data_IF_080170586105
#
_entry.id   IF_080170586105
#
_cell.length_a   1.000
_cell.length_b   1.000
_cell.length_c   1.000
_cell.angle_alpha   90.00
_cell.angle_beta   90.00
_cell.angle_gamma   90.00
#
_symmetry.space_group_name_H-M   'P 1'
#
loop_
_entity.id
_entity.type
_entity.pdbx_description
1 polymer ?
#
# COMPACT_ATOMS: atom_id res chain seq x y z
N UNK A 1 -26.56 70.96 31.08
CA UNK A 1 -27.00 69.40 31.13
C UNK A 1 -26.20 68.48 30.44
N UNK A 2 -24.76 69.21 29.68
CA UNK A 2 -24.01 67.67 29.14
C UNK A 2 -22.84 67.87 29.61
N UNK A 3 -22.17 68.22 30.76
CA UNK A 3 -21.04 67.39 31.28
C UNK A 3 -21.18 66.57 32.00
N UNK A 4 -22.72 66.31 32.76
CA UNK A 4 -22.78 65.46 33.85
C UNK A 4 -22.93 63.67 32.64
N UNK A 5 -23.36 64.30 31.74
CA UNK A 5 -23.48 62.35 30.60
C UNK A 5 -22.22 62.29 30.33
N UNK A 6 -20.77 63.25 30.12
CA UNK A 6 -20.04 62.68 29.98
C UNK A 6 -19.01 62.25 30.89
N UNK A 7 -19.26 62.37 31.60
CA UNK A 7 -18.49 61.59 32.96
C UNK A 7 -18.87 59.97 33.92
N UNK A 8 -20.48 59.44 33.40
CA UNK A 8 -20.99 59.35 33.82
C UNK A 8 -20.30 57.49 32.31
N UNK A 9 -20.46 58.38 31.00
CA UNK A 9 -19.48 57.74 30.23
C UNK A 9 -18.09 57.19 30.11
N UNK A 10 -17.60 58.04 30.42
CA UNK A 10 -15.79 57.69 30.85
C UNK A 10 -15.98 56.76 32.30
N UNK A 11 -16.62 56.65 33.24
CA UNK A 11 -16.73 55.96 34.24
C UNK A 11 -17.00 54.66 33.79
N UNK A 12 -17.88 54.71 33.13
CA UNK A 12 -18.25 53.20 32.36
C UNK A 12 -17.48 52.22 31.47
N UNK A 13 -16.65 53.09 30.78
CA UNK A 13 -15.29 52.63 30.01
C UNK A 13 -14.36 52.36 30.40
N UNK A 14 -13.95 53.03 31.72
CA UNK A 14 -12.79 52.72 32.95
C UNK A 14 -13.46 51.40 33.39
N UNK A 15 -14.56 51.39 34.10
CA UNK A 15 -14.51 49.69 34.40
C UNK A 15 -14.67 48.70 33.79
N UNK A 16 -15.25 49.07 32.12
CA UNK A 16 -15.22 48.01 30.92
C UNK A 16 -13.84 47.93 31.25
N UNK A 17 -13.04 48.19 30.94
CA UNK A 17 -11.51 48.16 30.90
C UNK A 17 -10.87 47.02 31.75
N UNK A 18 -10.59 47.30 33.29
CA UNK A 18 -10.49 46.80 34.42
C UNK A 18 -11.15 45.47 34.42
N UNK A 19 -12.36 45.30 33.86
CA UNK A 19 -13.19 43.93 33.99
C UNK A 19 -12.33 43.30 32.99
N UNK A 20 -11.85 43.94 31.35
CA UNK A 20 -11.50 42.81 30.37
C UNK A 20 -10.08 42.78 30.99
N UNK A 21 -9.38 43.47 31.81
CA UNK A 21 -7.69 43.33 32.38
C UNK A 21 -7.75 41.85 32.90
N UNK A 22 -9.14 42.49 34.17
CA UNK A 22 -8.91 41.50 34.87
C UNK A 22 -9.44 39.95 34.04
N UNK A 23 -9.75 40.10 33.62
CA UNK A 23 -10.61 38.74 32.55
C UNK A 23 -9.35 38.02 31.80
N UNK A 24 -8.96 38.42 31.17
CA UNK A 24 -7.31 38.24 30.52
C UNK A 24 -6.41 38.01 31.25
N UNK A 25 -6.03 38.76 32.47
CA UNK A 25 -5.05 37.74 33.58
C UNK A 25 -5.73 36.97 33.74
N UNK A 26 -7.04 36.59 34.48
CA UNK A 26 -7.24 35.37 34.87
C UNK A 26 -6.98 34.23 33.73
N UNK A 27 -7.12 34.71 32.42
CA UNK A 27 -7.52 33.68 31.45
C UNK A 27 -5.32 33.28 31.10
N UNK A 28 -4.68 34.71 31.03
CA UNK A 28 -3.03 33.99 31.31
C UNK A 28 -2.69 33.48 32.16
N UNK A 29 -3.50 33.53 33.30
CA UNK A 29 -2.70 32.43 34.88
C UNK A 29 -3.24 31.37 34.69
N UNK A 30 -4.82 30.68 33.87
CA UNK A 30 -4.94 29.63 33.15
C UNK A 30 -4.05 28.90 32.41
N UNK A 31 -3.84 29.78 31.44
CA UNK A 31 -3.07 28.90 30.13
C UNK A 31 -1.54 28.92 30.81
N UNK A 32 -0.89 29.90 31.50
CA UNK A 32 0.93 29.97 32.50
C UNK A 32 0.19 28.38 33.56
N UNK A 33 -0.74 28.13 33.83
CA UNK A 33 -1.01 27.40 35.24
C UNK A 33 -0.92 26.00 33.86
N UNK A 34 -1.66 25.69 32.80
CA UNK A 34 -1.70 24.70 31.77
C UNK A 34 -0.31 24.42 31.38
N UNK A 35 0.85 25.36 30.82
CA UNK A 35 1.96 25.31 30.85
C UNK A 35 3.09 24.75 31.84
N UNK A 36 2.29 24.83 32.87
CA UNK A 36 3.35 24.49 34.14
C UNK A 36 2.98 23.17 34.94
N UNK A 37 1.48 22.18 34.48
CA UNK A 37 1.55 20.71 34.10
C UNK A 37 2.66 19.70 33.58
N UNK A 38 3.82 18.99 34.51
CA UNK A 38 4.68 18.34 33.96
C UNK A 38 4.07 17.04 32.86
N UNK A 39 4.28 17.28 31.58
CA UNK A 39 3.84 16.84 30.79
C UNK A 39 3.78 14.30 31.03
N UNK A 40 2.94 14.48 32.30
CA UNK A 40 2.45 13.18 32.35
C UNK A 40 1.13 12.91 31.71
N UNK A 41 1.40 12.99 30.05
CA UNK A 41 0.57 11.71 29.45
C UNK A 41 0.84 10.93 29.99
N UNK A 42 0.47 10.15 31.08
CA UNK A 42 -0.01 8.65 31.41
C UNK A 42 0.64 7.60 30.46
N UNK A 43 1.06 7.01 30.40
CA UNK A 43 1.52 5.93 29.17
C UNK A 43 -0.03 4.93 29.43
N UNK A 44 -0.57 5.23 27.84
CA UNK A 44 -1.94 4.54 27.64
C UNK A 44 -1.36 2.95 26.56
N UNK A 45 -2.50 2.10 26.99
CA UNK A 45 -2.77 1.23 26.07
C UNK A 45 -4.21 0.74 25.81
N UNK A 46 -4.40 0.23 24.59
CA UNK A 46 -6.01 0.34 24.12
C UNK A 46 -5.84 -0.56 22.87
N UNK A 47 -6.77 -1.82 23.15
CA UNK A 47 -6.89 -2.48 22.08
C UNK A 47 -8.24 -3.11 21.61
N UNK A 48 -8.14 -3.34 20.37
CA UNK A 48 -9.99 -3.54 19.99
C UNK A 48 -9.74 -5.21 20.51
N UNK A 49 -10.00 -5.81 21.48
CA UNK A 49 -9.85 -7.47 21.29
C UNK A 49 -10.95 -8.22 20.93
N UNK A 50 -12.06 -7.79 20.12
CA UNK A 50 -12.82 -8.08 20.06
C UNK A 50 -12.54 -8.06 18.11
N UNK A 51 -11.33 -7.67 17.77
CA UNK A 51 -11.43 -8.04 16.23
C UNK A 51 -11.06 -9.28 15.74
N UNK A 52 -11.86 -9.81 14.87
CA UNK A 52 -11.34 -11.47 15.02
C UNK A 52 -9.84 -11.33 14.18
N UNK A 53 -9.31 -12.60 14.32
CA UNK A 53 -8.53 -12.90 13.03
C UNK A 53 -8.15 -13.27 11.75
N UNK A 54 -7.90 -13.46 10.97
CA UNK A 54 -8.27 -13.82 9.53
C UNK A 54 -6.68 -14.02 8.86
N UNK A 55 -6.32 -15.08 8.36
CA UNK A 55 -5.32 -15.40 7.81
C UNK A 55 -5.21 -16.19 6.33
N UNK A 56 -5.77 -15.02 5.03
CA UNK A 56 -5.58 -16.02 3.64
C UNK A 56 -4.54 -16.09 3.05
N UNK A 57 -4.36 -16.52 2.92
CA UNK A 57 -2.30 -16.93 2.19
C UNK A 57 -2.32 -15.98 0.76
N UNK A 58 -1.76 -15.46 0.42
CA UNK A 58 -1.85 -14.54 -0.34
C UNK A 58 -2.41 -13.13 -0.67
N UNK A 59 -3.93 -13.18 0.29
CA UNK A 59 -4.56 -11.91 0.47
C UNK A 59 -4.88 -11.46 1.69
N UNK A 60 -3.50 -11.00 1.85
CA UNK A 60 -3.82 -9.64 2.98
C UNK A 60 -4.78 -8.49 3.14
N UNK A 61 -5.17 -7.89 1.81
CA UNK A 61 -6.23 -6.91 1.77
C UNK A 61 -7.22 -7.53 2.12
N UNK A 62 -7.47 -8.79 1.93
CA UNK A 62 -9.43 -9.53 2.20
C UNK A 62 -8.99 -10.22 3.19
N UNK A 63 -7.91 -10.04 3.92
CA UNK A 63 -7.73 -11.00 5.50
C UNK A 63 -8.06 -9.55 6.41
N UNK A 64 -7.57 -8.46 5.76
CA UNK A 64 -7.45 -7.02 6.26
C UNK A 64 -9.38 -6.59 6.41
N UNK A 65 -9.69 -6.74 5.45
CA UNK A 65 -11.30 -6.38 5.22
C UNK A 65 -12.08 -7.33 5.94
N UNK A 66 -11.72 -9.01 5.99
CA UNK A 66 -12.00 -9.97 6.85
C UNK A 66 -12.85 -9.45 8.06
N UNK A 67 -11.50 -9.41 8.88
CA UNK A 67 -11.19 -8.62 10.35
C UNK A 67 -12.39 -7.18 10.63
N UNK A 68 -12.22 -6.21 10.03
CA UNK A 68 -13.06 -5.32 9.99
C UNK A 68 -14.47 -5.75 9.89
N UNK A 69 -15.10 -6.10 8.79
CA UNK A 69 -16.39 -6.35 8.36
C UNK A 69 -16.83 -7.32 9.57
N UNK A 70 -16.66 -8.33 10.25
CA UNK A 70 -17.07 -9.41 11.32
C UNK A 70 -17.18 -8.10 12.65
N UNK A 71 -15.52 -7.49 12.81
CA UNK A 71 -16.15 -6.31 13.74
C UNK A 71 -16.97 -5.67 14.01
N UNK A 72 -17.87 -5.35 12.84
CA UNK A 72 -18.88 -4.38 12.39
C UNK A 72 -19.96 -5.56 12.53
N UNK A 73 -20.10 -6.75 12.84
CA UNK A 73 -20.91 -7.79 13.30
C UNK A 73 -21.69 -8.01 11.51
N UNK A 74 -20.81 -7.70 10.51
CA UNK A 74 -21.31 -8.18 9.07
C UNK A 74 -20.99 -9.35 9.18
N UNK A 75 -22.12 -10.11 8.50
CA UNK A 75 -22.93 -11.70 8.01
C UNK A 75 -21.41 -11.42 6.42
N UNK A 76 -20.17 -12.56 6.27
CA UNK A 76 -19.73 -12.94 4.69
C UNK A 76 -19.48 -14.16 4.48
N UNK A 77 -19.78 -14.45 3.34
CA UNK A 77 -18.90 -16.04 3.13
C UNK A 77 -17.54 -15.64 2.86
N UNK A 78 -16.41 -15.80 3.52
CA UNK A 78 -14.83 -15.73 2.82
C UNK A 78 -14.59 -15.68 1.63
N UNK A 79 -14.71 -17.15 0.84
CA UNK A 79 -14.53 -17.58 -0.38
C UNK A 79 -15.43 -16.82 -1.40
N UNK A 80 -16.31 -16.15 -1.54
CA UNK A 80 -17.01 -15.04 -2.03
C UNK A 80 -16.62 -14.02 -2.00
N UNK A 81 -16.45 -13.24 -0.59
CA UNK A 81 -15.55 -12.01 -0.59
C UNK A 81 -14.20 -11.94 -1.19
N UNK A 82 -12.95 -13.31 -0.80
CA UNK A 82 -12.23 -13.09 -1.90
C UNK A 82 -12.49 -13.53 -3.19
N UNK A 83 -13.40 -13.93 -3.84
CA UNK A 83 -13.65 -13.77 -5.33
C UNK A 83 -14.10 -12.48 -5.34
N UNK A 84 -14.74 -11.60 -4.71
CA UNK A 84 -15.47 -10.53 -5.18
C UNK A 84 -14.28 -9.35 -5.05
N UNK A 85 -13.09 -9.67 -4.18
CA UNK A 85 -12.18 -8.71 -4.14
C UNK A 85 -10.85 -8.99 -4.99
N UNK A 86 -10.63 -10.25 -5.28
CA UNK A 86 -10.21 -11.12 -6.43
C UNK A 86 -10.03 -11.79 -7.54
N UNK A 87 -11.01 -10.96 -7.95
CA UNK A 87 -11.58 -11.68 -9.20
C UNK A 87 -10.72 -12.08 -10.72
N UNK A 88 -9.48 -11.48 -10.09
CA UNK A 88 -8.51 -12.14 -11.27
C UNK A 88 -7.89 -12.69 -10.90
N UNK A 89 -7.57 -13.06 -9.51
CA UNK A 89 -6.39 -14.22 -8.70
C UNK A 89 -5.67 -13.31 -8.49
N UNK A 90 -5.73 -12.15 -8.06
CA UNK A 90 -4.80 -10.72 -7.16
C UNK A 90 -5.94 -9.84 -6.76
N UNK A 91 -5.79 -9.32 -5.44
CA UNK A 91 -6.03 -7.99 -4.76
C UNK A 91 -6.46 -7.02 -5.42
N UNK A 92 -7.93 -6.77 -6.38
CA UNK A 92 -8.00 -5.30 -6.48
C UNK A 92 -8.97 -4.50 -5.55
N UNK A 93 -7.95 -2.88 -5.17
CA UNK A 93 -8.71 -2.02 -4.63
C UNK A 93 -9.87 -1.41 -4.67
N UNK A 94 -9.89 -1.45 -6.43
CA UNK A 94 -11.67 -0.89 -6.65
C UNK A 94 -12.89 -2.07 -6.54
N UNK A 95 -12.20 -3.16 -6.65
CA UNK A 95 -13.23 -4.28 -6.64
C UNK A 95 -13.76 -4.46 -5.27
N UNK A 96 -12.63 -4.21 -3.87
CA UNK A 96 -13.05 -4.06 -2.54
C UNK A 96 -13.93 -2.84 -2.56
N UNK A 97 -13.11 -1.80 -2.97
CA UNK A 97 -14.51 -0.82 -2.14
C UNK A 97 -15.83 -0.68 -3.09
N UNK A 98 -16.28 -1.25 -4.19
CA UNK A 98 -17.03 -1.29 -4.45
C UNK A 98 -17.73 -2.54 -4.07
N UNK A 99 -17.24 -3.75 -3.76
CA UNK A 99 -17.64 -4.43 -2.61
C UNK A 99 -18.59 -3.91 -1.15
N UNK A 100 -17.47 -3.17 -0.81
CA UNK A 100 -17.76 -2.74 0.47
C UNK A 100 -18.67 -1.36 0.66
N UNK A 101 -19.03 -0.79 -0.64
CA UNK A 101 -19.95 0.17 -0.91
C UNK A 101 -21.07 0.10 -1.24
N UNK A 102 -21.05 -1.35 -1.73
CA UNK A 102 -22.99 -1.95 -2.13
C UNK A 102 -22.90 -2.62 -0.47
N UNK A 103 -22.33 -3.81 0.24
CA UNK A 103 -22.83 -3.62 1.29
C UNK A 103 -23.04 -3.25 2.61
N UNK A 104 -23.24 -1.78 2.22
CA UNK A 104 -23.16 -0.13 3.40
C UNK A 104 -22.36 0.13 3.97
N UNK A 105 -20.92 0.04 3.64
CA UNK A 105 -19.98 0.35 4.53
C UNK A 105 -19.32 1.34 3.60
N UNK A 106 -18.48 2.57 4.44
CA UNK A 106 -18.00 3.95 3.70
C UNK A 106 -16.65 3.10 4.19
N UNK A 107 -15.67 3.50 2.44
CA UNK A 107 -14.56 3.48 2.53
C UNK A 107 -13.44 4.95 2.34
N UNK A 108 -12.62 5.01 3.37
CA UNK A 108 -11.91 6.04 3.31
C UNK A 108 -10.57 5.37 2.64
N UNK A 109 -10.06 6.24 2.45
CA UNK A 109 -8.63 5.95 1.51
C UNK A 109 -8.01 7.68 2.15
N UNK A 110 -7.10 7.68 2.80
CA UNK A 110 -6.08 8.71 3.56
C UNK A 110 -4.69 8.37 3.84
N UNK A 111 -4.16 9.36 4.50
CA UNK A 111 -2.94 9.23 4.75
C UNK A 111 -2.72 9.56 6.84
N UNK A 112 -2.60 8.90 7.61
CA UNK A 112 -2.78 9.02 8.76
C UNK A 112 -1.42 8.88 9.09
N UNK A 113 -0.98 9.83 10.37
CA UNK A 113 -0.03 10.09 11.57
C UNK A 113 -0.23 8.91 12.49
N UNK A 114 0.55 8.36 12.95
CA UNK A 114 0.11 7.09 14.27
C UNK A 114 -0.60 8.02 15.18
N UNK A 115 -0.52 9.20 15.67
CA UNK A 115 -1.42 9.55 16.38
C UNK A 115 -2.90 10.21 16.62
N UNK A 116 -3.09 10.43 14.89
CA UNK A 116 -4.28 9.57 14.11
C UNK A 116 -4.95 8.36 14.47
N UNK A 117 -3.60 7.37 13.43
CA UNK A 117 -4.49 5.85 14.24
C UNK A 117 -4.79 5.91 15.29
N UNK A 118 -4.10 6.13 16.52
CA UNK A 118 -4.56 6.19 18.00
C UNK A 118 -6.05 6.40 18.56
N UNK A 119 -5.92 7.91 17.95
CA UNK A 119 -7.62 8.56 18.05
C UNK A 119 -8.50 7.62 17.08
N UNK A 120 -8.41 7.08 15.98
CA UNK A 120 -9.07 6.25 15.51
C UNK A 120 -9.58 4.93 16.66
N UNK A 121 -8.76 4.67 16.98
CA UNK A 121 -8.39 3.27 18.02
C UNK A 121 -9.44 3.56 19.54
N UNK A 122 -9.10 4.85 20.04
CA UNK A 122 -8.91 4.96 21.05
C UNK A 122 -10.51 5.63 21.56
N UNK A 123 -11.00 6.45 20.67
CA UNK A 123 -11.89 7.34 20.83
C UNK A 123 -13.01 6.90 19.82
N UNK A 124 -13.17 6.40 18.73
CA UNK A 124 -13.50 6.14 18.00
C UNK A 124 -13.83 4.32 17.87
N UNK A 125 -13.22 3.73 18.15
CA UNK A 125 -13.34 2.31 18.51
C UNK A 125 -12.95 1.94 16.76
N UNK A 126 -11.86 2.22 15.93
CA UNK A 126 -12.11 2.08 14.46
C UNK A 126 -10.55 1.20 14.44
N UNK A 127 -10.40 -0.08 14.16
CA UNK A 127 -9.58 -0.78 13.53
C UNK A 127 -9.32 -0.13 12.11
N UNK A 128 -7.45 -0.12 11.75
CA UNK A 128 -7.00 0.80 11.15
C UNK A 128 -6.33 0.28 10.26
N UNK A 129 -6.79 -0.22 8.72
CA UNK A 129 -5.60 -1.04 7.31
C UNK A 129 -5.02 -0.05 7.32
N UNK A 130 -3.52 -0.75 7.54
CA UNK A 130 -2.03 0.89 7.16
C UNK A 130 -1.71 -0.63 6.09
N UNK A 131 -0.75 0.60 5.05
CA UNK A 131 -0.35 0.06 3.42
C UNK A 131 1.59 0.11 4.09
N UNK A 132 1.90 -1.04 4.12
CA UNK A 132 3.21 -0.95 4.67
C UNK A 132 4.01 -1.91 3.80
N UNK A 133 5.54 -1.57 3.38
CA UNK A 133 6.42 -2.92 3.13
C UNK A 133 6.08 -4.51 3.58
N UNK A 134 6.06 -5.08 3.26
CA UNK A 134 5.99 -6.44 3.97
C UNK A 134 8.01 -6.74 4.81
N UNK A 135 8.71 -6.54 4.02
CA UNK A 135 10.06 -6.71 3.98
C UNK A 135 11.06 -6.19 2.98
N UNK A 136 12.16 -5.30 3.66
CA UNK A 136 12.89 -4.67 2.69
C UNK A 136 13.58 -5.69 2.07
N UNK A 137 14.61 -5.26 0.95
CA UNK A 137 14.57 -4.24 -0.10
C UNK A 137 12.74 -4.33 -0.63
N UNK A 138 12.24 -5.23 -0.30
CA UNK A 138 10.54 -5.34 -0.86
C UNK A 138 9.96 -4.46 -0.67
N UNK A 139 9.58 -3.05 -1.80
CA UNK A 139 8.44 -2.23 -1.88
C UNK A 139 7.01 -2.45 -2.27
N UNK A 140 7.06 -3.52 -2.00
CA UNK A 140 5.33 -3.64 -2.13
C UNK A 140 4.39 -3.61 -1.24
N UNK A 141 3.75 -3.11 -1.46
CA UNK A 141 2.50 -2.27 -0.84
C UNK A 141 1.55 -3.78 -0.15
N UNK A 142 2.00 -3.95 1.38
CA UNK A 142 1.15 -5.13 1.95
C UNK A 142 0.51 -4.17 2.76
N UNK A 143 -0.72 -5.00 3.18
CA UNK A 143 -1.80 -4.60 3.94
C UNK A 143 -1.82 -5.39 5.57
N UNK A 144 -1.35 -4.71 6.78
CA UNK A 144 -1.53 -5.14 7.84
C UNK A 144 -2.68 -4.13 8.78
N UNK A 145 -3.86 -4.85 9.28
CA UNK A 145 -4.80 -4.11 10.40
C UNK A 145 -4.39 -3.97 11.99
N UNK A 146 -4.54 -2.33 12.24
CA UNK A 146 -3.85 -1.72 13.16
C UNK A 146 -5.25 -2.26 14.04
N UNK A 147 -4.90 -2.37 15.19
CA UNK A 147 -5.91 -2.74 16.27
C UNK A 147 -6.07 -1.96 17.90
N UNK A 148 -4.98 -1.25 18.13
CA UNK A 148 -4.68 -1.19 19.17
C UNK A 148 -3.06 -0.40 19.35
N UNK A 149 -2.65 0.09 20.36
CA UNK A 149 -1.32 0.29 21.04
C UNK A 149 -0.95 0.42 22.21
N UNK A 150 0.35 0.33 22.62
CA UNK A 150 0.69 0.67 23.99
C UNK A 150 2.30 1.34 23.87
N UNK A 151 1.82 2.72 24.64
CA UNK A 151 2.73 3.48 24.20
C UNK A 151 4.25 3.81 24.84
N UNK A 152 4.64 2.16 25.54
CA UNK A 152 5.81 2.05 25.64
C UNK A 152 6.18 1.26 24.51
N UNK A 153 5.35 -0.28 24.14
CA UNK A 153 5.59 -1.08 23.60
C UNK A 153 5.45 -0.91 21.95
N UNK A 154 4.59 -0.05 21.16
CA UNK A 154 4.26 0.19 20.16
C UNK A 154 2.82 -0.13 19.33
N UNK A 155 2.54 -0.28 18.38
CA UNK A 155 1.40 -0.58 17.32
C UNK A 155 1.08 -2.12 17.46
N UNK A 156 -0.08 -2.35 18.37
CA UNK A 156 -0.65 -4.05 18.24
C UNK A 156 -1.44 -4.03 17.25
N UNK A 157 -1.13 -5.05 15.88
CA UNK A 157 -1.40 -5.48 14.54
C UNK A 157 -2.19 -7.10 14.54
N UNK A 158 -3.03 -7.16 14.12
CA UNK A 158 -3.23 -8.29 13.01
C UNK A 158 -2.90 -8.55 11.85
N UNK A 159 -1.70 -8.67 11.95
CA UNK A 159 -1.03 -9.21 10.79
C UNK A 159 -1.03 -10.51 9.99
N UNK A 160 -2.28 -10.50 8.79
CA UNK A 160 -2.60 -11.69 7.67
C UNK A 160 -1.38 -12.70 7.71
N UNK A 161 0.10 -12.51 7.40
CA UNK A 161 1.01 -13.74 7.55
C UNK A 161 2.05 -13.64 8.94
N UNK A 162 1.83 -13.04 9.81
CA UNK A 162 2.69 -13.26 10.91
C UNK A 162 2.08 -13.61 12.06
N UNK A 163 0.74 -12.87 12.51
CA UNK A 163 0.11 -13.56 13.73
C UNK A 163 -0.73 -12.17 14.25
N UNK A 164 -2.05 -12.78 14.96
CA UNK A 164 -2.47 -11.77 15.54
C UNK A 164 -2.16 -11.17 16.26
N UNK A 165 -1.99 -9.86 17.02
CA UNK A 165 -1.61 -9.57 18.14
C UNK A 165 -0.11 -9.14 17.83
N UNK A 166 0.35 -8.68 16.74
CA UNK A 166 1.88 -8.46 16.55
C UNK A 166 1.74 -7.10 16.96
N UNK A 167 3.12 -6.83 18.12
CA UNK A 167 3.24 -5.63 18.40
C UNK A 167 4.76 -5.16 17.44
N UNK A 168 4.46 -4.02 16.80
CA UNK A 168 5.78 -3.31 16.32
C UNK A 168 5.88 -1.53 17.10
N UNK A 169 7.27 -1.92 17.90
CA UNK A 169 7.88 -0.57 17.94
C UNK A 169 7.61 0.43 17.11
N UNK A 170 7.30 2.20 17.52
CA UNK A 170 7.32 2.78 16.65
C UNK A 170 8.02 3.16 15.20
N UNK A 171 9.05 2.99 16.01
CA UNK A 171 10.33 3.47 14.67
C UNK A 171 10.42 2.56 13.56
N UNK A 172 9.93 1.12 14.11
CA UNK A 172 9.71 -0.47 13.24
C UNK A 172 8.21 -0.14 12.72
N UNK A 173 7.38 0.60 12.96
CA UNK A 173 6.22 0.42 12.27
C UNK A 173 6.64 1.86 11.30
N UNK A 174 7.08 3.15 11.70
CA UNK A 174 7.25 4.21 10.69
C UNK A 174 8.44 3.62 9.62
N UNK A 175 9.19 2.70 9.75
CA UNK A 175 10.39 2.21 8.71
C UNK A 175 9.54 1.66 7.97
N UNK A 176 8.24 0.85 8.09
CA UNK A 176 7.76 -0.01 7.25
C UNK A 176 6.79 0.79 6.50
N UNK A 177 6.48 2.26 6.00
CA UNK A 177 5.85 2.90 5.40
C UNK A 177 6.65 2.82 3.54
N UNK A 178 5.48 2.75 3.41
CA UNK A 178 5.86 2.80 1.76
C UNK A 178 6.06 4.00 1.05
N UNK A 179 7.43 4.40 0.77
CA UNK A 179 7.84 5.58 0.32
C UNK A 179 6.66 6.37 -0.38
N UNK A 180 6.53 6.10 -1.33
CA UNK A 180 5.74 6.91 -2.28
C UNK A 180 4.52 7.32 -1.68
N UNK A 181 3.85 6.55 -1.07
CA UNK A 181 2.56 7.32 0.05
C UNK A 181 2.57 6.91 1.59
N UNK A 182 3.90 7.33 2.93
CA UNK A 182 3.98 6.80 3.89
C UNK A 182 2.41 7.57 4.80
N UNK A 183 2.03 6.67 5.36
CA UNK A 183 0.78 6.54 6.86
C UNK A 183 -0.51 6.29 5.74
N UNK A 184 -0.28 5.54 4.21
CA UNK A 184 -1.51 5.45 3.77
C UNK A 184 -2.23 4.41 4.49
N UNK A 185 -3.55 4.72 4.72
CA UNK A 185 -4.34 3.95 5.32
C UNK A 185 -5.81 3.81 4.31
N UNK A 186 -6.25 2.55 4.99
CA UNK A 186 -7.80 2.01 4.75
C UNK A 186 -9.23 2.03 5.79
N UNK A 187 -9.69 3.30 5.69
CA UNK A 187 -10.76 3.08 6.81
C UNK A 187 -11.70 3.15 6.87
N UNK A 188 -12.48 1.19 6.66
CA UNK A 188 -13.67 0.81 6.52
C UNK A 188 -14.68 1.37 7.99
N UNK A 189 -16.00 1.97 7.48
CA UNK A 189 -17.39 1.95 8.52
C UNK A 189 -18.05 1.58 8.21
N UNK A 190 -19.48 1.55 8.94
CA UNK A 190 -20.97 1.13 8.56
C UNK A 190 -21.40 2.60 8.35
N UNK A 191 -21.86 3.15 7.09
CA UNK A 191 -22.63 4.10 6.50
C UNK A 191 -23.42 5.70 7.51
N UNK A 192 -23.67 4.52 8.91
CA UNK A 192 -24.21 5.82 9.70
C UNK A 192 -23.02 6.29 10.17
N UNK A 193 -21.97 5.97 10.72
CA UNK A 193 -20.92 6.06 11.70
C UNK A 193 -19.99 6.76 10.76
N UNK A 194 -20.38 8.20 11.72
CA UNK A 194 -19.70 9.91 11.45
C UNK A 194 -17.97 9.80 11.74
N UNK A 195 -17.10 10.21 10.54
CA UNK A 195 -15.67 10.44 11.09
C UNK A 195 -15.71 11.10 11.08
N UNK A 196 -14.51 12.42 11.39
CA UNK A 196 -13.71 13.76 10.86
C UNK A 196 -12.57 13.74 10.50
N UNK A 197 -12.23 12.35 10.04
CA UNK A 197 -11.35 12.11 8.85
C UNK A 197 -11.87 12.26 7.59
N UNK A 198 -11.28 12.94 6.57
CA UNK A 198 -11.35 12.96 5.13
C UNK A 198 -10.40 11.82 3.59
N UNK A 199 -11.51 12.06 2.76
CA UNK A 199 -10.80 11.24 2.06
C UNK A 199 -9.40 12.15 1.91
N UNK A 200 -8.31 11.22 1.20
CA UNK A 200 -6.83 11.96 0.73
C UNK A 200 -7.41 11.41 -1.47
N UNK A 201 -8.50 12.42 -1.30
CA UNK A 201 -8.21 11.91 -3.25
C UNK A 201 -7.01 11.39 -4.07
N UNK A 202 -6.02 12.31 -3.84
CA UNK A 202 -4.79 12.17 -4.42
C UNK A 202 -4.31 10.95 -4.32
N UNK A 203 -4.15 10.24 -2.84
CA UNK A 203 -3.56 9.12 -2.86
C UNK A 203 -4.67 8.03 -3.35
N UNK A 204 -5.98 8.07 -2.92
CA UNK A 204 -6.99 7.34 -3.44
C UNK A 204 -7.01 7.12 -4.68
N UNK A 205 -6.81 8.28 -5.61
CA UNK A 205 -6.70 8.32 -7.19
C UNK A 205 -6.00 7.46 -7.70
N UNK A 206 -4.39 7.65 -7.43
CA UNK A 206 -3.47 7.01 -7.33
C UNK A 206 -3.49 5.44 -7.36
N UNK A 207 -3.96 4.81 -6.63
CA UNK A 207 -3.98 3.22 -6.00
C UNK A 207 -5.28 3.19 -7.38
N UNK A 208 -6.30 3.41 -7.60
CA UNK A 208 -6.85 3.45 -8.72
C UNK A 208 -6.51 3.21 -9.84
N UNK A 209 -5.32 4.31 -10.52
CA UNK A 209 -4.83 4.44 -11.80
C UNK A 209 -3.92 3.20 -11.62
N UNK A 210 -3.24 2.71 -10.68
CA UNK A 210 -2.12 1.52 -10.32
C UNK A 210 -3.22 -0.17 -10.39
N UNK A 211 -4.25 0.05 -9.62
CA UNK A 211 -5.17 -1.14 -10.21
C UNK A 211 -5.99 -0.89 -11.61
N UNK A 212 -6.27 -0.10 -12.21
CA UNK A 212 -6.61 -0.15 -13.86
C UNK A 212 -5.86 -0.20 -14.56
N UNK A 213 -4.39 0.06 -14.36
CA UNK A 213 -3.56 -0.13 -15.25
C UNK A 213 -3.04 -2.11 -15.20
N UNK A 214 -3.12 -2.66 -13.97
CA UNK A 214 -3.22 -4.11 -13.95
C UNK A 214 -3.95 -5.01 -14.63
N UNK A 215 -5.40 -4.38 -14.66
CA UNK A 215 -6.51 -4.83 -15.19
C UNK A 215 -6.11 -4.64 -16.72
N UNK A 216 -5.71 -3.70 -17.65
CA UNK A 216 -5.87 -3.58 -18.41
C UNK A 216 -4.66 -4.59 -19.19
N UNK A 217 -3.20 -4.03 -18.36
CA UNK A 217 -2.02 -5.53 -18.72
C UNK A 217 -2.71 -6.50 -18.92
N UNK A 218 -3.37 -7.05 -18.06
CA UNK A 218 -4.12 -8.36 -17.65
C UNK A 218 -4.81 -8.57 -18.84
N UNK A 219 -5.83 -7.67 -19.41
CA UNK A 219 -6.29 -8.25 -21.14
C UNK A 219 -5.48 -7.68 -21.82
N UNK A 220 -4.45 -7.21 -21.93
CA UNK A 220 -3.65 -6.92 -23.03
C UNK A 220 -4.08 -5.37 -23.58
N UNK A 221 -5.10 -4.49 -23.42
CA UNK A 221 -4.93 -2.99 -23.37
C UNK A 221 -4.10 -2.79 -23.21
N UNK A 222 -3.01 -2.20 -23.98
CA UNK A 222 -1.40 -2.09 -23.60
C UNK A 222 -1.94 -0.18 -23.80
N UNK A 223 -3.10 -0.06 -24.74
CA UNK A 223 -3.15 1.62 -25.08
C UNK A 223 -3.91 2.13 -23.66
N UNK A 224 -5.19 1.75 -22.90
CA UNK A 224 -5.55 2.15 -22.07
C UNK A 224 -4.37 1.78 -20.57
N UNK A 225 -3.80 0.42 -20.73
CA UNK A 225 -2.67 0.71 -19.54
C UNK A 225 -1.60 1.81 -19.81
N UNK A 226 -1.22 2.11 -20.44
CA UNK A 226 -0.18 3.16 -20.97
C UNK A 226 -0.96 4.87 -20.54
N UNK A 227 -2.23 4.85 -20.15
CA UNK A 227 -3.07 6.20 -20.15
C UNK A 227 -3.19 6.05 -18.43
N UNK A 228 -3.21 4.91 -17.85
CA UNK A 228 -3.49 4.77 -16.17
C UNK A 228 -2.44 4.88 -15.92
N UNK A 229 -1.41 4.03 -16.02
CA UNK A 229 -0.40 4.25 -15.45
C UNK A 229 0.67 5.82 -15.66
N UNK A 230 0.91 6.81 -16.93
CA UNK A 230 0.58 7.98 -17.04
C UNK A 230 0.80 8.89 -15.49
N UNK A 231 -0.85 8.34 -14.96
CA UNK A 231 -1.70 9.65 -14.55
C UNK A 231 -0.77 8.93 -13.14
N UNK A 232 -0.81 7.74 -12.73
CA UNK A 232 -0.08 7.49 -11.49
C UNK A 232 1.18 7.81 -11.10
N UNK A 233 2.36 7.56 -12.73
CA UNK A 233 3.08 8.62 -12.51
C UNK A 233 3.19 10.13 -12.47
N UNK A 234 2.36 10.80 -12.79
CA UNK A 234 2.56 11.85 -12.44
C UNK A 234 2.24 12.24 -10.93
N UNK A 235 1.85 11.46 -9.92
CA UNK A 235 1.84 11.93 -9.17
C UNK A 235 2.74 11.28 -8.38
N UNK A 236 3.43 10.16 -8.69
CA UNK A 236 4.56 9.34 -8.03
C UNK A 236 5.59 9.02 -9.17
N UNK A 237 6.32 10.25 -9.64
CA UNK A 237 7.06 10.20 -10.62
C UNK A 237 8.29 8.89 -10.81
N UNK A 238 9.11 8.41 -9.30
CA UNK A 238 9.90 8.04 -9.22
C UNK A 238 9.38 6.64 -8.71
N UNK A 239 8.80 6.28 -8.58
CA UNK A 239 8.02 4.88 -8.34
C UNK A 239 8.45 3.36 -8.87
N UNK A 240 9.00 3.27 -8.65
CA UNK A 240 10.31 1.85 -8.80
C UNK A 240 9.48 0.96 -9.68
N UNK A 241 8.78 0.03 -8.62
CA UNK A 241 7.28 -0.14 -9.59
C UNK A 241 6.75 0.23 -10.39
N UNK A 242 5.82 1.40 -10.37
CA UNK A 242 4.97 2.18 -11.48
C UNK A 242 6.03 2.73 -12.79
N UNK A 243 7.32 2.62 -12.75
CA UNK A 243 8.21 2.83 -13.74
C UNK A 243 8.68 1.27 -14.42
N UNK A 244 8.77 0.53 -14.04
CA UNK A 244 8.74 -0.81 -14.41
C UNK A 244 7.57 -1.40 -14.93
N UNK A 245 5.95 -0.95 -14.52
CA UNK A 245 5.56 -1.62 -15.28
C UNK A 245 4.87 -0.61 -16.39
N UNK A 246 5.46 0.84 -16.37
CA UNK A 246 5.88 0.93 -17.52
C UNK A 246 6.46 0.92 -18.72
N UNK A 247 7.49 0.95 -18.38
CA UNK A 247 8.61 -0.24 -19.24
C UNK A 247 8.15 -1.19 -19.53
N UNK A 248 7.26 -2.35 -18.84
CA UNK A 248 6.82 -3.24 -19.58
C UNK A 248 5.56 -3.05 -20.58
N UNK A 249 5.13 -1.93 -20.23
CA UNK A 249 3.67 -1.25 -21.18
C UNK A 249 4.13 -1.02 -22.60
N UNK A 250 5.62 -0.42 -22.26
CA UNK A 250 6.34 0.57 -23.79
C UNK A 250 6.63 -0.55 -24.78
N UNK A 251 7.27 -1.80 -23.98
CA UNK A 251 7.92 -3.03 -24.40
C UNK A 251 6.50 -3.32 -25.67
N UNK A 252 5.63 -3.91 -24.49
CA UNK A 252 4.07 -3.94 -25.49
C UNK A 252 3.63 -3.26 -26.72
N UNK A 253 3.50 -2.32 -26.23
CA UNK A 253 3.54 -1.57 -27.63
C UNK A 253 4.50 -1.13 -28.51
N UNK A 254 5.35 -1.83 -28.62
CA UNK A 254 6.78 -1.90 -29.51
C UNK A 254 7.69 -0.34 -29.48
N UNK A 255 7.62 0.33 -28.26
CA UNK A 255 8.01 1.77 -28.19
C UNK A 255 9.54 1.07 -27.25
N UNK A 256 10.57 0.76 -28.17
CA UNK A 256 11.42 0.08 -27.27
C UNK A 256 12.51 1.00 -26.92
N UNK A 257 12.94 2.06 -27.55
CA UNK A 257 13.44 3.42 -27.01
C UNK A 257 12.84 3.88 -25.61
N UNK A 258 11.98 4.44 -25.63
CA UNK A 258 11.33 4.65 -24.70
C UNK A 258 11.48 3.72 -22.94
N UNK A 259 11.08 2.42 -23.78
CA UNK A 259 11.14 1.30 -22.94
C UNK A 259 12.26 0.93 -22.07
N UNK A 260 13.43 1.41 -23.10
CA UNK A 260 15.09 0.96 -22.25
C UNK A 260 15.04 2.37 -21.52
N UNK A 261 15.00 4.25 -21.67
CA UNK A 261 14.92 4.91 -21.21
C UNK A 261 14.05 4.71 -19.74
N UNK A 262 12.90 4.30 -19.76
CA UNK A 262 12.29 4.04 -18.83
C UNK A 262 12.68 3.05 -17.54
N UNK A 263 13.47 1.81 -18.14
CA UNK A 263 13.92 0.75 -17.23
C UNK A 263 15.23 1.46 -16.85
N UNK A 264 16.23 2.07 -17.62
CA UNK A 264 17.47 2.71 -17.21
C UNK A 264 17.14 3.72 -16.02
N UNK A 265 16.10 4.36 -15.89
CA UNK A 265 15.84 5.25 -14.91
C UNK A 265 16.06 4.36 -13.40
N UNK A 266 15.09 3.23 -13.40
CA UNK A 266 14.61 2.66 -11.90
C UNK A 266 15.43 1.88 -11.89
N UNK A 267 16.48 0.90 -12.65
CA UNK A 267 17.18 -0.61 -12.88
C UNK A 267 18.74 -0.14 -12.07
N UNK A 268 19.50 1.10 -11.87
CA UNK A 268 20.37 1.75 -11.42
C UNK A 268 20.23 1.51 -10.11
N UNK A 269 18.91 2.03 -9.09
CA UNK A 269 18.85 2.44 -7.84
C UNK A 269 18.31 1.05 -7.47
N UNK A 270 17.30 0.65 -8.30
CA UNK A 270 16.62 -0.76 -7.68
C UNK A 270 16.84 -2.10 -8.30
N UNK A 271 18.02 -2.43 -8.32
CA UNK A 271 17.77 -3.69 -9.20
C UNK A 271 16.95 -5.19 -8.36
N UNK A 272 15.84 -4.92 -8.65
CA UNK A 272 14.78 -5.97 -7.96
C UNK A 272 14.94 -7.16 -9.15
N UNK A 273 14.34 -8.09 -8.62
CA UNK A 273 14.41 -8.96 -9.05
C UNK A 273 13.06 -9.08 -10.76
N UNK A 274 11.58 -8.24 -10.33
CA UNK A 274 11.51 -8.00 -11.34
C UNK A 274 11.37 -7.20 -12.34
N UNK A 275 12.17 -5.87 -11.69
CA UNK A 275 12.78 -4.65 -12.41
C UNK A 275 13.89 -5.40 -13.41
N UNK A 276 15.10 -6.62 -13.14
CA UNK A 276 15.70 -6.85 -13.83
C UNK A 276 15.01 -7.81 -15.09
N UNK A 277 14.01 -8.36 -14.52
CA UNK A 277 13.70 -9.06 -15.52
C UNK A 277 12.72 -8.91 -16.72
N UNK A 278 12.15 -7.45 -16.29
CA UNK A 278 11.21 -6.42 -17.56
C UNK A 278 13.10 -5.93 -18.24
N UNK A 279 13.98 -5.38 -17.38
CA UNK A 279 15.22 -5.37 -18.27
C UNK A 279 15.74 -6.45 -19.21
N UNK A 280 15.82 -7.14 -18.78
CA UNK A 280 16.16 -8.50 -19.64
C UNK A 280 15.09 -8.55 -21.02
N UNK A 281 13.82 -8.42 -20.77
CA UNK A 281 13.16 -8.43 -21.85
C UNK A 281 12.94 -7.10 -22.80
N UNK A 282 12.77 -5.98 -22.26
CA UNK A 282 13.58 -4.58 -23.09
C UNK A 282 15.05 -5.16 -24.06
N UNK A 283 15.98 -5.52 -23.31
CA UNK A 283 17.07 -5.36 -23.94
C UNK A 283 17.13 -6.85 -25.06
N UNK A 284 16.63 -7.87 -24.55
CA UNK A 284 16.09 -8.99 -25.73
C UNK A 284 15.36 -8.26 -27.22
N UNK A 285 14.54 -7.41 -27.02
CA UNK A 285 13.76 -6.87 -27.78
C UNK A 285 14.59 -6.11 -28.70
N UNK A 286 15.53 -5.70 -28.07
CA UNK A 286 16.58 -4.52 -28.57
C UNK A 286 17.25 -5.40 -29.50
N UNK A 287 18.08 -6.72 -29.50
CA UNK A 287 18.72 -7.36 -29.63
C UNK A 287 20.23 -7.38 -29.40
N UNK A 288 20.35 -6.74 -27.94
CA UNK A 288 21.58 -6.84 -27.46
C UNK A 288 21.30 -7.81 -26.00
N UNK A 289 21.91 -9.20 -26.81
CA UNK A 289 21.73 -10.36 -26.16
C UNK A 289 22.51 -10.02 -24.89
N UNK A 290 23.84 -9.45 -24.91
CA UNK A 290 25.00 -9.92 -23.77
C UNK A 290 23.90 -9.11 -22.75
N UNK A 291 23.03 -8.49 -22.97
CA UNK A 291 23.01 -7.16 -21.64
C UNK A 291 21.64 -8.19 -21.01
N UNK A 292 20.34 -8.29 -21.96
CA UNK A 292 19.46 -9.06 -21.84
C UNK A 292 19.68 -10.14 -20.57
N UNK A 293 20.75 -11.38 -21.46
CA UNK A 293 21.66 -12.63 -20.72
C UNK A 293 21.84 -12.18 -19.28
N UNK A 294 22.23 -10.98 -18.74
CA UNK A 294 22.63 -10.54 -17.47
C UNK A 294 22.03 -10.40 -16.63
N UNK A 295 20.26 -9.43 -17.12
CA UNK A 295 19.50 -9.44 -16.21
C UNK A 295 18.45 -10.61 -16.10
N UNK A 296 18.62 -11.17 -17.36
CA UNK A 296 17.61 -12.21 -17.04
C UNK A 296 18.36 -12.98 -15.85
N UNK A 297 19.70 -13.48 -16.12
CA UNK A 297 20.66 -14.74 -14.92
C UNK A 297 20.39 -13.81 -13.61
N UNK A 298 20.65 -12.20 -13.35
CA UNK A 298 20.51 -11.93 -11.92
C UNK A 298 19.27 -11.79 -11.96
N UNK A 299 17.87 -12.08 -12.34
CA UNK A 299 16.45 -11.85 -12.09
C UNK A 299 15.99 -13.25 -11.46
N UNK A 300 17.06 -14.37 -12.24
CA UNK A 300 16.41 -15.46 -11.56
C UNK A 300 17.69 -15.97 -11.00
N UNK A 301 18.80 -15.65 -10.82
CA UNK A 301 19.68 -15.73 -9.11
C UNK A 301 18.66 -15.04 -8.21
N UNK A 302 17.90 -13.96 -8.02
CA UNK A 302 17.43 -13.51 -7.06
C UNK A 302 16.14 -13.90 -6.86
N UNK A 303 15.61 -14.94 -7.79
CA UNK A 303 13.90 -14.72 -7.16
C UNK A 303 13.85 -16.14 -8.46
N UNK A 304 14.30 -17.92 -8.07
CA UNK A 304 14.37 -19.16 -8.86
C UNK A 304 12.95 -19.23 -8.53
N UNK A 305 12.04 -18.80 -7.70
CA UNK A 305 10.85 -19.50 -7.28
C UNK A 305 9.47 -18.65 -7.88
N UNK A 306 10.05 -17.38 -9.01
CA UNK A 306 9.17 -16.51 -9.22
C UNK A 306 8.79 -17.31 -11.17
N UNK A 307 7.49 -17.45 -11.08
CA UNK A 307 7.40 -18.30 -12.03
C UNK A 307 7.50 -17.32 -14.03
N UNK A 308 7.23 -16.07 -13.30
CA UNK A 308 7.25 -15.14 -14.74
C UNK A 308 8.90 -15.47 -15.39
N UNK A 309 9.53 -14.55 -14.45
CA UNK A 309 11.12 -15.24 -14.08
C UNK A 309 11.83 -16.12 -14.72
N UNK A 310 11.12 -17.36 -14.31
CA UNK A 310 11.67 -18.53 -14.87
C UNK A 310 11.57 -18.65 -16.31
N UNK A 311 9.94 -18.43 -16.64
CA UNK A 311 9.97 -18.66 -17.94
C UNK A 311 10.33 -17.73 -18.74
N UNK A 312 10.68 -16.50 -18.58
CA UNK A 312 11.20 -15.80 -19.43
C UNK A 312 12.71 -16.01 -19.25
N UNK A 313 13.53 -16.66 -18.67
CA UNK A 313 14.84 -16.91 -18.51
C UNK A 313 14.88 -17.84 -19.92
N UNK A 314 14.09 -19.34 -19.15
CA UNK A 314 14.14 -19.90 -19.80
C UNK A 314 13.92 -19.81 -21.41
N UNK A 315 12.73 -19.48 -21.77
CA UNK A 315 12.54 -18.73 -22.99
C UNK A 315 13.59 -17.97 -23.96
N UNK A 316 14.44 -17.68 -22.91
CA UNK A 316 15.90 -16.61 -23.76
C UNK A 316 16.73 -17.52 -23.63
N UNK A 317 16.84 -18.38 -22.76
CA UNK A 317 18.14 -19.44 -23.36
C UNK A 317 17.83 -20.36 -24.54
N UNK A 318 16.33 -20.54 -24.65
CA UNK A 318 16.16 -21.62 -25.73
C UNK A 318 16.24 -20.82 -26.91
N UNK A 319 15.87 -19.87 -27.13
CA UNK A 319 16.24 -18.85 -28.17
C UNK A 319 17.61 -18.42 -28.35
N UNK A 320 18.55 -19.03 -27.68
CA UNK A 320 20.30 -18.58 -27.68
C UNK A 320 20.12 -19.93 -27.75
N UNK A 321 19.82 -20.99 -28.37
CA UNK A 321 20.48 -22.38 -28.33
C UNK A 321 21.03 -23.32 -27.35
N UNK A 322 20.89 -22.43 -25.98
CA UNK A 322 20.98 -23.11 -24.83
C UNK A 322 20.09 -24.28 -24.35
N UNK A 323 19.47 -25.01 -24.79
CA UNK A 323 18.20 -25.98 -24.80
C UNK A 323 18.54 -26.88 -23.21
N UNK A 324 19.29 -26.98 -22.87
CA UNK A 324 19.54 -27.84 -21.41
C UNK A 324 19.90 -27.23 -20.42
N UNK A 325 20.36 -25.72 -20.59
CA UNK A 325 20.06 -24.85 -19.84
C UNK A 325 18.64 -24.67 -19.14
N UNK A 326 17.91 -23.76 -20.17
CA UNK A 326 16.66 -23.68 -20.66
C UNK A 326 15.62 -25.04 -19.66
N UNK A 327 16.23 -26.18 -19.63
CA UNK A 327 15.14 -27.29 -19.00
C UNK A 327 15.86 -27.15 -17.56
N UNK A 328 17.14 -26.90 -17.23
CA UNK A 328 17.25 -27.20 -15.53
C UNK A 328 16.73 -26.09 -15.16
N UNK A 329 16.39 -24.84 -15.89
CA UNK A 329 15.61 -23.87 -14.74
C UNK A 329 14.33 -24.14 -14.79
N UNK A 330 13.79 -24.54 -16.16
CA UNK A 330 12.09 -24.92 -15.64
C UNK A 330 12.01 -26.45 -14.99
N UNK A 331 12.92 -27.08 -15.21
CA UNK A 331 13.32 -28.08 -14.02
C UNK A 331 13.09 -28.17 -12.38
N UNK A 332 14.52 -26.76 -11.88
CA UNK A 332 14.41 -26.97 -10.61
C UNK A 332 13.03 -25.98 -10.46
N UNK A 333 12.26 -25.15 -10.82
CA UNK A 333 11.27 -24.76 -10.62
C UNK A 333 10.07 -25.85 -10.39
N UNK A 334 10.07 -26.95 -10.52
CA UNK A 334 8.91 -27.90 -10.53
C UNK A 334 9.20 -28.37 -9.87
N UNK A 335 10.53 -28.53 -9.56
CA UNK A 335 10.93 -29.41 -7.90
C UNK A 335 10.08 -28.69 -6.65
N UNK A 336 9.87 -27.15 -7.13
CA UNK A 336 9.22 -26.18 -6.28
C UNK A 336 7.47 -26.44 -6.15
N UNK A 337 7.52 -26.27 -7.22
CA UNK A 337 5.58 -25.68 -8.26
C UNK A 337 5.28 -27.12 -8.98
N UNK A 338 5.48 -28.70 -8.08
CA UNK A 338 5.34 -29.86 -9.06
C UNK A 338 3.63 -29.71 -9.67
N UNK A 339 2.87 -29.15 -9.86
CA UNK A 339 1.58 -28.91 -9.89
C UNK A 339 1.97 -27.77 -11.15
N UNK A 340 2.43 -27.03 -11.75
CA UNK A 340 2.37 -25.93 -12.58
C UNK A 340 2.37 -26.38 -14.00
N UNK A 341 1.04 -26.84 -14.65
CA UNK A 341 0.94 -27.48 -15.94
C UNK A 341 1.81 -26.69 -16.65
N UNK A 342 1.61 -25.37 -16.66
CA UNK A 342 2.26 -24.00 -18.07
C UNK A 342 3.65 -24.37 -17.79
N UNK A 343 4.12 -24.97 -16.59
CA UNK A 343 5.72 -24.69 -16.88
C UNK A 343 6.41 -26.44 -17.54
N UNK A 344 5.23 -27.34 -16.46
CA UNK A 344 5.06 -28.62 -17.28
C UNK A 344 4.96 -28.56 -19.07
N UNK A 345 3.85 -27.82 -19.45
CA UNK A 345 4.02 -27.86 -21.17
C UNK A 345 5.20 -26.82 -21.83
N UNK A 346 6.09 -26.12 -21.08
CA UNK A 346 7.22 -25.29 -21.72
C UNK A 346 8.10 -26.50 -21.52
N UNK A 347 8.65 -27.40 -21.20
CA UNK A 347 9.45 -28.07 -20.79
C UNK A 347 9.24 -29.20 -21.51
N UNK A 348 7.96 -29.99 -21.55
CA UNK A 348 7.63 -30.76 -22.67
C UNK A 348 7.74 -30.37 -24.34
N UNK A 349 7.48 -28.82 -24.39
CA UNK A 349 8.38 -28.39 -25.69
C UNK A 349 9.54 -28.33 -26.19
N UNK A 350 10.60 -28.28 -24.87
CA UNK A 350 11.35 -28.25 -24.97
C UNK A 350 12.47 -29.64 -25.16
N UNK A 351 11.48 -30.44 -24.57
CA UNK A 351 12.43 -31.91 -24.57
C UNK A 351 11.76 -32.51 -26.06
N UNK A 352 11.08 -31.98 -26.95
CA UNK A 352 10.17 -32.69 -28.30
C UNK A 352 10.69 -31.67 -28.95
N UNK A 353 11.67 -30.41 -29.05
CA UNK A 353 12.50 -30.03 -30.13
C UNK A 353 13.67 -30.53 -30.47
N UNK A 354 13.95 -31.09 -31.61
CA UNK A 354 14.99 -31.64 -31.85
C UNK A 354 16.48 -30.87 -32.30
#
# INVERSE_FOLDING_TARGET
MNITKNQAKRGRERHLREERGRVLHRLSALILLLLLLPDWVAAGSFSLVSVPYYNLEGYPLTSCVSMVLEYFGAKFNLEDLRSKISPLGWEDLSSAITYLENKGYRVYITQLQIREIKNLLNYSEIPVIVGQSFRKPYDYLYWRLVIGFDDERGLVTNDPMIRNNYILDEEKFKSLWVREAPGITIVIVPKDKRLSISENSTVKNALLFYSNTRRFVYNSDWKSAKSEIEKYLKIYPDNPMGLNTYAYILLQLGDLENARKTIERVISQYPLPYICNTAGLVYWKLNDIKTAGQYFSRAYTSSPSNKEIVKNYANFLASQNNIEDARDVLSSYLVLEPEDKEIKDLLDKLNNSK
#
